data_IF_831026820437
#
_entry.id   IF_831026820437
#
_cell.length_a   1.000
_cell.length_b   1.000
_cell.length_c   1.000
_cell.angle_alpha   90.00
_cell.angle_beta   90.00
_cell.angle_gamma   90.00
#
_symmetry.space_group_name_H-M   'P 1'
#
loop_
_entity.id
_entity.type
_entity.pdbx_description
1 polymer ?
#
# COMPACT_ATOMS: atom_id res chain seq x y z
N UNK A 1 -8.43 16.72 -38.00
CA UNK A 1 -7.70 15.87 -37.30
C UNK A 1 -6.75 16.67 -37.08
N UNK A 2 -5.80 16.76 -35.67
CA UNK A 2 -4.71 17.62 -35.47
C UNK A 2 -3.75 16.80 -36.11
N UNK A 3 -2.53 16.99 -36.90
CA UNK A 3 -1.32 16.33 -37.04
C UNK A 3 -0.89 16.47 -35.82
N UNK A 4 0.01 16.19 -35.36
CA UNK A 4 1.30 16.10 -34.22
C UNK A 4 2.30 16.26 -34.67
N UNK A 5 3.09 17.30 -33.97
CA UNK A 5 3.97 18.00 -34.24
C UNK A 5 5.15 16.63 -33.87
N UNK A 6 5.98 16.65 -34.77
CA UNK A 6 7.27 15.58 -34.76
C UNK A 6 8.01 15.86 -33.41
N UNK A 7 8.30 16.53 -32.65
CA UNK A 7 8.46 16.52 -31.59
C UNK A 7 7.69 16.48 -30.27
N UNK A 8 5.92 16.69 -30.39
CA UNK A 8 5.13 16.40 -29.74
C UNK A 8 4.87 14.80 -29.80
N UNK A 9 5.06 13.94 -30.98
CA UNK A 9 4.71 12.74 -31.30
C UNK A 9 5.91 11.89 -30.95
N UNK A 10 7.08 12.18 -30.93
CA UNK A 10 8.17 11.30 -29.82
C UNK A 10 7.78 11.57 -28.48
N UNK A 11 7.38 12.50 -27.89
CA UNK A 11 6.94 12.56 -26.27
C UNK A 11 5.97 11.86 -26.16
N UNK A 12 4.71 11.48 -26.88
CA UNK A 12 3.60 10.92 -26.89
C UNK A 12 3.90 9.30 -26.68
N UNK A 13 4.76 8.90 -28.22
CA UNK A 13 5.11 7.81 -28.01
C UNK A 13 5.92 7.34 -26.85
N UNK A 14 6.59 7.92 -26.21
CA UNK A 14 7.64 7.82 -25.00
C UNK A 14 6.82 7.68 -23.80
N UNK A 15 6.07 8.12 -24.06
CA UNK A 15 4.70 8.42 -22.21
C UNK A 15 3.98 6.86 -22.40
N UNK A 16 3.87 7.18 -24.01
CA UNK A 16 2.74 5.84 -24.25
C UNK A 16 2.92 4.40 -23.72
N UNK A 17 4.60 4.04 -24.26
CA UNK A 17 5.07 3.11 -23.96
C UNK A 17 6.41 3.04 -22.66
N UNK A 18 6.54 4.05 -22.34
CA UNK A 18 7.59 4.00 -21.05
C UNK A 18 8.57 4.15 -21.49
N UNK A 19 9.45 4.91 -22.31
CA UNK A 19 10.54 5.07 -23.24
C UNK A 19 11.21 5.73 -22.30
N UNK A 20 12.53 5.44 -22.21
CA UNK A 20 13.87 6.53 -22.07
C UNK A 20 13.92 7.28 -23.54
N UNK A 21 15.09 8.33 -23.35
CA UNK A 21 14.94 9.19 -24.29
C UNK A 21 15.89 7.68 -25.21
N UNK A 22 17.14 7.44 -24.24
CA UNK A 22 17.97 6.37 -24.47
C UNK A 22 17.47 4.98 -25.52
N UNK A 23 16.70 4.37 -25.16
CA UNK A 23 15.58 3.18 -25.72
C UNK A 23 15.03 3.69 -27.02
N UNK A 24 14.30 5.37 -26.67
CA UNK A 24 14.22 5.46 -28.38
C UNK A 24 15.17 6.02 -29.49
N UNK A 25 16.53 6.32 -28.69
CA UNK A 25 17.62 6.43 -29.50
C UNK A 25 18.15 5.40 -29.93
N UNK A 26 18.15 4.26 -28.92
CA UNK A 26 18.46 3.01 -29.56
C UNK A 26 17.78 2.29 -30.90
N UNK A 27 16.48 2.09 -30.66
CA UNK A 27 15.63 2.30 -31.84
C UNK A 27 15.55 2.73 -33.33
N UNK A 28 15.77 4.19 -32.67
CA UNK A 28 15.79 4.78 -33.84
C UNK A 28 17.03 5.12 -34.29
N UNK A 29 18.03 3.81 -33.88
CA UNK A 29 19.68 3.83 -34.00
C UNK A 29 20.61 5.43 -34.34
N UNK A 30 20.21 6.36 -33.12
CA UNK A 30 20.55 7.64 -33.18
C UNK A 30 21.13 7.91 -31.72
N UNK A 31 21.62 9.02 -31.48
CA UNK A 31 22.21 9.15 -30.53
C UNK A 31 21.18 9.42 -29.52
N UNK A 32 21.88 9.53 -27.89
CA UNK A 32 20.47 10.33 -26.96
C UNK A 32 20.42 12.06 -27.19
N UNK A 33 21.47 12.36 -27.48
CA UNK A 33 21.30 13.75 -27.96
C UNK A 33 20.62 14.36 -29.08
N UNK A 34 20.72 13.32 -30.18
CA UNK A 34 19.71 13.87 -31.42
C UNK A 34 18.40 13.46 -31.11
N UNK A 35 17.79 12.71 -30.11
CA UNK A 35 16.42 12.56 -29.98
C UNK A 35 15.96 13.29 -28.84
N UNK A 36 16.92 14.05 -27.93
CA UNK A 36 16.71 15.64 -27.43
C UNK A 36 16.63 16.41 -28.11
N UNK A 37 17.44 16.66 -28.97
CA UNK A 37 17.11 18.19 -29.81
C UNK A 37 16.24 17.96 -31.33
N UNK A 38 15.85 16.78 -31.36
CA UNK A 38 14.22 16.47 -32.46
C UNK A 38 12.91 16.81 -31.34
N UNK A 39 13.27 16.60 -30.27
CA UNK A 39 11.93 16.74 -28.78
C UNK A 39 11.86 18.23 -28.47
N UNK A 40 12.87 18.90 -29.14
CA UNK A 40 13.08 20.32 -28.59
C UNK A 40 12.76 20.91 -29.77
N UNK A 41 12.35 20.43 -30.80
CA UNK A 41 12.08 21.25 -32.47
C UNK A 41 13.10 21.79 -32.83
N UNK A 42 14.80 21.46 -32.37
CA UNK A 42 16.12 21.83 -32.89
C UNK A 42 16.70 20.99 -34.21
N UNK A 43 15.87 20.01 -34.25
CA UNK A 43 16.51 19.13 -35.46
C UNK A 43 15.32 18.14 -35.95
N UNK A 44 14.87 17.77 -37.58
CA UNK A 44 14.09 16.72 -37.89
C UNK A 44 15.09 15.40 -38.12
N UNK A 45 13.87 15.00 -38.11
CA UNK A 45 14.08 13.00 -38.49
C UNK A 45 14.00 12.83 -39.86
N UNK A 46 15.36 12.21 -40.54
CA UNK A 46 15.39 11.71 -41.24
C UNK A 46 14.21 10.73 -42.31
N UNK A 47 14.55 10.83 -43.04
CA UNK A 47 13.43 9.70 -43.64
C UNK A 47 13.29 8.33 -43.34
N UNK A 48 14.57 7.51 -43.16
CA UNK A 48 14.89 6.77 -42.62
C UNK A 48 14.11 6.10 -41.11
N UNK A 49 14.55 7.49 -40.25
CA UNK A 49 13.94 7.49 -39.16
C UNK A 49 12.52 7.28 -38.76
N UNK A 50 12.01 7.90 -39.95
CA UNK A 50 10.48 8.26 -39.88
C UNK A 50 9.31 6.51 -40.22
N UNK A 51 10.35 5.71 -41.64
CA UNK A 51 10.04 4.95 -41.51
C UNK A 51 9.44 4.20 -40.37
N UNK A 52 10.86 4.30 -39.65
CA UNK A 52 11.19 3.25 -38.10
C UNK A 52 9.82 3.71 -37.33
N UNK A 53 9.57 4.56 -37.62
CA UNK A 53 8.22 5.02 -36.47
C UNK A 53 6.57 4.91 -36.72
N UNK A 54 6.81 4.53 -38.13
CA UNK A 54 5.36 4.08 -38.91
C UNK A 54 4.90 3.37 -38.11
N UNK A 55 5.45 2.41 -37.94
CA UNK A 55 4.46 1.18 -37.23
C UNK A 55 4.06 1.89 -35.68
N UNK A 56 4.90 2.39 -34.75
CA UNK A 56 4.60 2.70 -33.51
C UNK A 56 2.96 4.12 -33.66
N UNK A 57 3.45 4.71 -34.68
CA UNK A 57 2.54 5.70 -35.17
C UNK A 57 1.39 5.45 -35.44
N UNK A 58 1.42 4.70 -36.23
CA UNK A 58 0.01 3.36 -36.70
C UNK A 58 -0.66 2.93 -35.34
N UNK A 59 -0.36 2.66 -34.38
CA UNK A 59 -0.86 1.98 -33.29
C UNK A 59 -1.40 2.87 -32.27
N UNK A 60 -0.22 4.61 -32.12
CA UNK A 60 -1.17 5.39 -31.43
C UNK A 60 -2.39 6.49 -31.99
N UNK A 61 -2.50 6.41 -33.43
CA UNK A 61 -3.47 6.45 -34.66
C UNK A 61 -4.60 6.16 -34.24
N UNK A 62 -4.29 4.49 -34.44
CA UNK A 62 -5.09 3.52 -34.20
C UNK A 62 -6.45 3.88 -32.78
N UNK A 63 -5.38 4.04 -31.94
CA UNK A 63 -6.31 4.53 -30.75
C UNK A 63 -6.51 5.25 -30.54
N UNK A 64 -6.46 6.72 -30.87
CA UNK A 64 -6.99 7.76 -31.23
C UNK A 64 -7.77 8.16 -31.89
N UNK A 65 -8.07 7.84 -33.21
CA UNK A 65 -9.50 7.02 -33.92
C UNK A 65 -10.25 6.70 -33.29
N UNK A 66 -10.60 6.64 -31.99
CA UNK A 66 -12.19 5.98 -31.54
C UNK A 66 -12.33 4.49 -32.18
N UNK A 67 -11.35 3.97 -32.69
CA UNK A 67 -11.57 2.18 -32.17
C UNK A 67 -11.59 2.35 -30.46
N UNK A 68 -12.41 2.73 -29.60
CA UNK A 68 -12.65 2.09 -28.21
C UNK A 68 -12.28 0.95 -28.37
N UNK A 69 -11.24 0.77 -28.12
CA UNK A 69 -11.02 -0.89 -27.62
C UNK A 69 -11.57 -1.33 -26.30
N UNK A 70 -12.47 -2.02 -26.89
CA UNK A 70 -13.61 -2.62 -26.47
C UNK A 70 -12.79 -3.36 -25.29
N UNK A 71 -13.35 -2.56 -24.27
CA UNK A 71 -12.17 -2.88 -22.86
C UNK A 71 -11.75 -4.37 -22.89
N UNK A 72 -10.33 -4.50 -22.96
CA UNK A 72 -9.82 -5.41 -22.81
C UNK A 72 -10.52 -6.08 -21.80
N UNK A 73 -11.14 -7.22 -22.18
CA UNK A 73 -11.93 -7.95 -21.21
C UNK A 73 -10.83 -8.14 -20.39
N UNK A 74 -11.37 -7.87 -18.74
CA UNK A 74 -10.20 -7.99 -17.64
C UNK A 74 -9.26 -9.25 -17.54
N UNK A 75 -8.25 -9.62 -17.85
CA UNK A 75 -7.53 -10.46 -18.44
C UNK A 75 -7.89 -11.25 -16.93
N UNK A 76 -8.30 -12.19 -18.07
CA UNK A 76 -8.96 -13.68 -17.25
C UNK A 76 -7.66 -13.85 -16.06
N UNK A 77 -8.12 -13.93 -15.03
CA UNK A 77 -6.50 -14.11 -14.10
C UNK A 77 -6.42 -15.80 -14.00
N UNK A 78 -5.41 -15.96 -14.49
CA UNK A 78 -4.81 -17.06 -15.13
C UNK A 78 -4.34 -18.05 -13.27
N UNK A 79 -4.01 -19.12 -13.82
CA UNK A 79 -3.62 -20.57 -12.39
C UNK A 79 -2.83 -19.62 -11.50
N UNK A 80 -1.60 -18.88 -12.24
CA UNK A 80 -1.00 -18.11 -11.44
C UNK A 80 -1.77 -17.12 -10.14
N UNK A 81 -2.21 -16.60 -11.21
CA UNK A 81 -2.62 -14.99 -10.56
C UNK A 81 -3.62 -15.69 -9.74
N UNK A 82 -4.51 -16.65 -9.75
CA UNK A 82 -5.76 -17.52 -8.58
C UNK A 82 -4.37 -17.88 -7.80
N UNK A 83 -3.75 -18.92 -7.83
CA UNK A 83 -2.85 -19.08 -6.98
C UNK A 83 -2.40 -18.27 -5.67
N UNK A 84 -1.83 -17.13 -6.08
CA UNK A 84 -0.79 -16.14 -5.60
C UNK A 84 -2.46 -14.93 -5.17
N UNK A 85 -3.60 -14.44 -5.40
CA UNK A 85 -4.74 -14.38 -4.76
C UNK A 85 -4.63 -15.59 -3.18
N UNK A 86 -5.07 -16.61 -3.73
CA UNK A 86 -5.77 -17.27 -2.34
C UNK A 86 -4.05 -17.78 -1.34
N UNK A 87 -3.00 -17.47 -1.69
CA UNK A 87 -2.03 -17.48 -0.62
C UNK A 87 -1.95 -15.95 0.17
N UNK A 88 -2.26 -15.21 -1.11
CA UNK A 88 -2.40 -13.95 -0.05
C UNK A 88 -3.45 -13.60 0.97
N UNK A 89 -4.86 -13.83 0.74
CA UNK A 89 -6.16 -14.49 0.98
C UNK A 89 -5.81 -15.43 3.06
N UNK A 90 -4.82 -16.52 2.40
CA UNK A 90 -4.55 -17.01 3.53
C UNK A 90 -3.33 -16.05 4.54
N UNK A 91 -2.84 -15.50 4.36
CA UNK A 91 -1.92 -14.65 4.75
C UNK A 91 -2.58 -13.75 5.52
N UNK A 92 -3.28 -13.05 4.92
CA UNK A 92 -4.24 -11.78 5.55
C UNK A 92 -5.06 -12.49 7.02
N UNK A 93 -5.54 -13.51 6.47
CA UNK A 93 -6.45 -14.58 7.43
C UNK A 93 -6.26 -14.79 9.04
N UNK A 94 -4.24 -15.16 8.64
CA UNK A 94 -3.87 -15.76 9.76
C UNK A 94 -2.97 -14.40 10.22
N UNK A 95 -2.75 -13.45 9.60
CA UNK A 95 -2.08 -12.24 10.20
C UNK A 95 -3.28 -11.61 11.43
N UNK A 96 -4.80 -11.16 10.78
CA UNK A 96 -5.88 -10.73 11.35
C UNK A 96 -5.89 -11.73 12.27
N UNK A 97 -6.08 -12.81 12.43
CA UNK A 97 -6.63 -13.94 13.76
C UNK A 97 -5.14 -13.65 14.83
N UNK A 98 -3.89 -13.62 14.34
CA UNK A 98 -2.71 -13.48 15.42
C UNK A 98 -3.15 -12.09 15.87
N UNK A 99 -3.60 -10.90 15.06
CA UNK A 99 -3.61 -9.57 15.85
C UNK A 99 -4.74 -9.64 16.98
N UNK A 100 -6.06 -10.20 16.54
CA UNK A 100 -6.46 -10.34 17.45
C UNK A 100 -6.86 -10.83 18.67
N UNK A 101 -5.78 -12.59 18.61
CA UNK A 101 -5.39 -12.75 19.78
C UNK A 101 -4.48 -12.03 20.72
N UNK A 102 -3.64 -10.66 19.70
CA UNK A 102 -2.76 -10.21 20.30
C UNK A 102 -3.44 -8.81 20.72
N UNK A 103 -4.55 -8.22 20.50
CA UNK A 103 -5.18 -7.49 21.03
C UNK A 103 -5.89 -7.84 22.39
N UNK A 104 -6.38 -8.91 22.50
CA UNK A 104 -7.27 -9.54 23.64
C UNK A 104 -6.52 -9.89 25.05
N UNK A 105 -5.32 -9.67 24.65
CA UNK A 105 -4.03 -9.79 25.18
C UNK A 105 -3.84 -8.40 25.91
N UNK A 106 -3.45 -7.48 25.06
CA UNK A 106 -3.35 -6.04 25.06
C UNK A 106 -4.61 -5.69 26.19
N UNK A 107 -5.67 -5.52 25.85
CA UNK A 107 -6.91 -5.44 26.71
C UNK A 107 -6.90 -6.09 28.12
N UNK A 108 -6.56 -7.54 28.18
CA UNK A 108 -6.50 -8.03 29.31
C UNK A 108 -5.55 -7.17 30.42
N UNK A 109 -4.56 -7.12 30.06
CA UNK A 109 -3.28 -6.51 30.69
C UNK A 109 -3.97 -5.03 31.01
N UNK A 110 -4.18 -4.75 30.56
CA UNK A 110 -4.96 -2.82 30.57
C UNK A 110 -5.85 -3.02 31.63
N UNK A 111 -6.95 -4.17 31.57
CA UNK A 111 -7.78 -4.22 32.45
C UNK A 111 -7.15 -4.48 34.28
N UNK A 112 -6.34 -5.14 34.28
CA UNK A 112 -5.91 -5.84 34.72
C UNK A 112 -5.09 -4.67 35.81
N UNK A 113 -4.31 -4.00 35.09
CA UNK A 113 -3.01 -2.82 35.81
C UNK A 113 -4.31 -1.75 36.16
N UNK A 114 -5.27 -1.27 35.51
CA UNK A 114 -6.42 -0.33 35.58
C UNK A 114 -7.02 -0.72 37.21
N UNK A 115 -7.09 -2.23 36.87
CA UNK A 115 -7.62 -2.66 38.37
C UNK A 115 -6.90 -2.67 39.76
N UNK A 116 -5.09 -2.50 39.29
CA UNK A 116 -4.59 -1.88 40.14
C UNK A 116 -4.54 -0.81 40.84
N UNK A 117 -4.54 -0.36 40.13
CA UNK A 117 -4.44 1.31 40.24
C UNK A 117 -6.00 1.96 41.14
N UNK A 118 -7.10 1.38 40.70
CA UNK A 118 -8.43 1.30 41.47
C UNK A 118 -7.77 1.18 42.99
N UNK A 119 -7.77 0.18 43.30
CA UNK A 119 -7.14 -0.59 44.79
C UNK A 119 -6.34 -0.03 45.75
N UNK A 120 -5.15 0.36 44.56
CA UNK A 120 -3.74 1.15 45.28
C UNK A 120 -4.03 2.78 45.62
N UNK A 121 -5.28 3.72 45.02
CA UNK A 121 -5.49 4.74 45.34
C UNK A 121 -6.29 4.99 46.68
N UNK A 122 -7.20 3.81 47.27
CA UNK A 122 -7.33 4.49 49.03
C UNK A 122 -6.21 4.03 49.91
N UNK A 123 -5.19 2.78 49.15
CA UNK A 123 -4.62 2.55 50.34
C UNK A 123 -2.97 3.78 50.26
N UNK A 124 -3.14 4.47 49.62
CA UNK A 124 -2.14 5.59 49.68
C UNK A 124 -2.35 6.67 50.38
N UNK A 125 -3.85 6.62 50.37
CA UNK A 125 -4.45 7.95 51.02
C UNK A 125 -3.85 8.35 52.64
N UNK A 126 -4.48 7.38 53.26
CA UNK A 126 -3.91 7.62 54.43
C UNK A 126 -2.32 7.77 55.23
N UNK A 127 -1.62 7.28 53.67
CA UNK A 127 0.10 7.10 54.36
C UNK A 127 0.08 8.03 53.82
N UNK A 128 -0.21 9.62 53.56
CA UNK A 128 0.84 10.64 52.98
C UNK A 128 0.63 11.29 54.56
N UNK A 129 0.21 11.45 55.58
CA UNK A 129 1.28 11.69 56.72
C UNK A 129 2.01 11.29 57.52
N UNK A 130 1.83 10.10 57.69
CA UNK A 130 2.20 9.16 58.93
C UNK A 130 3.77 8.91 58.31
N UNK A 131 4.61 9.49 59.15
CA UNK A 131 6.26 9.42 59.16
C UNK A 131 7.01 7.76 58.90
N UNK A 132 6.23 6.76 60.10
CA UNK A 132 6.61 5.42 60.49
C UNK A 132 6.14 4.70 59.41
N UNK A 133 4.75 5.39 58.32
CA UNK A 133 4.63 4.48 57.22
C UNK A 133 5.71 4.50 55.64
N UNK A 134 6.91 5.11 55.69
CA UNK A 134 7.63 5.04 54.16
C UNK A 134 7.90 4.17 54.11
N UNK A 135 8.57 2.71 54.08
CA UNK A 135 8.49 1.85 53.40
C UNK A 135 7.46 1.52 52.38
N UNK A 136 6.15 1.24 53.23
CA UNK A 136 5.12 0.60 52.51
C UNK A 136 4.40 1.44 51.31
N UNK A 137 4.37 3.06 51.92
CA UNK A 137 4.03 4.31 50.90
C UNK A 137 4.98 4.23 49.78
N UNK A 138 6.45 3.62 49.67
CA UNK A 138 7.48 3.68 49.04
C UNK A 138 7.15 2.46 47.74
N UNK A 139 6.98 1.71 48.30
CA UNK A 139 6.21 0.23 47.41
C UNK A 139 5.00 0.40 47.00
N UNK A 140 3.78 1.04 47.40
CA UNK A 140 2.56 1.79 46.42
C UNK A 140 3.04 2.53 45.03
N UNK A 141 3.32 3.44 45.68
CA UNK A 141 4.06 4.42 44.78
C UNK A 141 4.64 3.84 43.65
N UNK A 142 5.91 2.62 43.88
CA UNK A 142 6.16 1.91 42.67
C UNK A 142 5.43 1.17 42.23
N UNK A 143 4.68 0.54 42.95
CA UNK A 143 3.52 -0.28 42.57
C UNK A 143 2.58 0.67 41.11
N UNK A 144 2.45 2.02 41.07
CA UNK A 144 1.53 2.56 40.90
C UNK A 144 2.11 3.14 39.90
N UNK A 145 3.79 3.79 39.50
CA UNK A 145 4.43 3.59 38.34
C UNK A 145 4.38 2.93 36.98
N UNK A 146 4.58 1.65 37.81
CA UNK A 146 5.08 0.28 37.06
C UNK A 146 3.60 -0.01 36.20
N UNK A 147 2.24 0.32 37.00
CA UNK A 147 0.92 -0.14 36.00
C UNK A 147 0.74 0.93 35.53
N UNK A 148 0.99 2.15 35.76
CA UNK A 148 1.00 3.23 34.60
C UNK A 148 1.53 3.67 33.47
N UNK A 149 2.81 2.98 33.59
CA UNK A 149 3.59 2.29 32.52
C UNK A 149 3.44 1.59 31.60
N UNK A 150 2.68 0.16 32.54
CA UNK A 150 1.90 -0.82 31.57
C UNK A 150 0.94 -0.42 30.78
N UNK A 151 0.24 0.67 31.45
CA UNK A 151 -1.39 1.22 30.61
C UNK A 151 -0.88 2.11 29.41
N UNK A 152 0.63 2.68 29.82
CA UNK A 152 0.44 3.21 28.39
C UNK A 152 1.04 2.55 27.92
N UNK A 153 1.80 1.05 27.60
CA UNK A 153 2.05 0.72 26.62
C UNK A 153 0.76 -0.27 25.90
N UNK A 154 0.02 -1.01 27.02
CA UNK A 154 -1.16 -1.64 26.84
C UNK A 154 -2.20 -0.85 26.13
N UNK A 155 -2.06 0.44 26.11
CA UNK A 155 -3.35 1.59 25.92
C UNK A 155 -3.99 1.52 25.05
N UNK A 156 -4.85 2.99 25.00
CA UNK A 156 -6.19 2.24 23.99
C UNK A 156 -5.78 2.81 22.65
N UNK A 157 -4.24 4.12 22.35
CA UNK A 157 -3.83 4.14 21.28
C UNK A 157 -3.40 3.29 20.46
N UNK A 158 -2.64 2.04 21.21
CA UNK A 158 -1.75 0.62 21.04
C UNK A 158 -3.50 -0.52 20.86
N UNK A 159 -3.71 -0.38 21.22
CA UNK A 159 -5.66 -0.92 20.97
C UNK A 159 -5.85 -0.39 19.64
N UNK A 160 -6.27 0.88 19.61
CA UNK A 160 -6.57 1.37 18.32
C UNK A 160 -6.02 0.81 16.71
N UNK A 161 -5.10 0.87 16.79
CA UNK A 161 -3.99 1.00 15.91
C UNK A 161 -3.68 -0.70 15.55
N UNK A 162 -4.32 -1.77 16.58
CA UNK A 162 -4.05 -2.65 16.39
C UNK A 162 -5.95 -3.24 15.91
N UNK A 163 -6.74 -2.19 16.05
CA UNK A 163 -7.78 -2.90 15.46
C UNK A 163 -7.54 -1.88 13.96
N UNK A 164 -7.44 -0.88 13.66
CA UNK A 164 -7.26 -0.07 12.24
C UNK A 164 -6.33 -1.41 11.66
N UNK A 165 -5.36 -2.09 11.83
CA UNK A 165 -4.50 -2.98 11.65
C UNK A 165 -5.27 -3.79 10.75
N UNK A 166 -6.28 -4.66 11.89
CA UNK A 166 -6.98 -5.77 11.66
C UNK A 166 -8.39 -5.68 10.80
N UNK A 167 -8.94 -4.69 10.52
CA UNK A 167 -9.80 -4.01 9.49
C UNK A 167 -9.07 -4.03 8.11
N UNK A 168 -7.92 -3.40 8.13
CA UNK A 168 -7.27 -3.21 6.58
C UNK A 168 -7.12 -4.72 6.25
N UNK A 169 -6.50 -5.74 7.21
CA UNK A 169 -6.31 -7.16 6.93
C UNK A 169 -7.61 -7.82 6.20
N UNK A 170 -8.73 -7.31 7.25
CA UNK A 170 -10.25 -8.13 6.22
C UNK A 170 -10.52 -7.72 5.24
N UNK A 171 -10.61 -5.92 4.98
CA UNK A 171 -10.84 -5.67 4.17
C UNK A 171 -10.06 -6.09 3.04
N UNK A 172 -8.74 -6.54 3.07
CA UNK A 172 -8.13 -7.22 2.22
C UNK A 172 -7.65 -8.29 1.75
N UNK A 173 -8.18 -9.18 2.59
CA UNK A 173 -8.71 -10.76 2.49
C UNK A 173 -10.40 -10.27 1.55
N UNK A 174 -11.48 -9.90 1.91
CA UNK A 174 -12.71 -9.70 1.35
C UNK A 174 -12.64 -9.32 0.00
N UNK A 175 -11.35 -8.38 -0.32
CA UNK A 175 -11.16 -8.00 -1.85
C UNK A 175 -10.49 -8.96 -2.58
N UNK A 176 -9.50 -9.93 -2.28
CA UNK A 176 -8.97 -10.99 -2.58
C UNK A 176 -10.29 -12.34 -2.91
N UNK A 177 -11.12 -12.19 -1.82
CA UNK A 177 -11.93 -13.20 -1.76
C UNK A 177 -13.34 -13.29 -3.23
N UNK A 178 -13.35 -11.68 -3.39
CA UNK A 178 -13.93 -11.43 -4.16
C UNK A 178 -13.75 -11.65 -5.54
N UNK A 179 -12.36 -11.29 -5.89
CA UNK A 179 -11.47 -10.91 -7.37
C UNK A 179 -11.39 -12.73 -7.53
N UNK A 180 -11.26 -13.56 -6.57
CA UNK A 180 -11.17 -15.48 -6.82
C UNK A 180 -12.74 -16.06 -7.13
N UNK A 181 -14.00 -15.44 -6.10
CA UNK A 181 -15.18 -15.46 -6.90
C UNK A 181 -15.60 -15.06 -8.43
N UNK A 182 -15.02 -14.01 -8.76
CA UNK A 182 -15.24 -13.30 -9.76
C UNK A 182 -14.26 -14.24 -11.09
N UNK A 183 -13.37 -14.80 -10.61
CA UNK A 183 -12.53 -15.24 -11.48
C UNK A 183 -13.02 -17.02 -12.01
N UNK A 184 -14.06 -17.56 -10.46
CA UNK A 184 -14.56 -18.80 -10.95
C UNK A 184 -15.74 -18.52 -11.71
N UNK A 185 -16.35 -17.80 -11.75
CA UNK A 185 -17.68 -17.36 -12.58
C UNK A 185 -17.47 -17.23 -13.52
N UNK A 186 -16.24 -16.87 -14.70
CA UNK A 186 -16.30 -16.73 -15.66
C UNK A 186 -15.24 -17.68 -16.13
N UNK A 187 -15.29 -19.10 -15.89
CA UNK A 187 -14.85 -20.37 -16.45
C UNK A 187 -16.11 -21.27 -16.62
N UNK A 188 -17.64 -20.76 -15.71
CA UNK A 188 -18.38 -21.94 -15.83
C UNK A 188 -19.48 -21.34 -17.00
#
# INVERSE_FOLDING_TARGET
MATLATPQLLQALRARYGLSQAQLAEYLAVSRAQVSMVEQGQRTLSAAQWSRLQPLVAVLEASAAGASVAGVPPESVDTAGREALQRRLRECTQEATRLRQELSRLRARASQHQAVLRELLPLLLPLAGATDAQPARAWLLARQSEATEELHHSGAAAQVLLELRIEALDYEAAQAALRLARAANLMG
#
